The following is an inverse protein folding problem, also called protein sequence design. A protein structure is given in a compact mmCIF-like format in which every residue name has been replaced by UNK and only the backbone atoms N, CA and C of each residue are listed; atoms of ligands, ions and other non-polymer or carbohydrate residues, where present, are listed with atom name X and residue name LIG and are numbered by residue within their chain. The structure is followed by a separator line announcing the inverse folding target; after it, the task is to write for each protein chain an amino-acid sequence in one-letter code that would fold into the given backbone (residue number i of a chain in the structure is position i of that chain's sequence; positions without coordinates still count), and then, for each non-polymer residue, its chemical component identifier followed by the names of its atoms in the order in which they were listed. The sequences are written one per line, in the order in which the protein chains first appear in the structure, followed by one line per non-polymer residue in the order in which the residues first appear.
data_IF_125216864818
#
_entry.id   IF_125216864818
#
_cell.length_a   1.000
_cell.length_b   1.000
_cell.length_c   1.000
_cell.angle_alpha   90.00
_cell.angle_beta   90.00
_cell.angle_gamma   90.00
#
_symmetry.space_group_name_H-M   'P 1'
#
loop_
_entity.id
_entity.type
_entity.pdbx_description
1 polymer ?
#
# COMPACT_ATOMS: atom_id res chain seq x y z
N UNK A 1 -11.05 -3.12 1.31
CA UNK A 1 -12.21 -2.38 0.36
C UNK A 1 -13.29 -2.50 0.15
N UNK A 2 -14.30 -2.12 0.23
CA UNK A 2 -15.71 -2.57 -0.01
C UNK A 2 -15.82 -2.55 -1.37
N UNK A 3 -17.28 -2.70 -1.47
CA UNK A 3 -18.04 -2.58 -3.13
C UNK A 3 -17.79 -1.67 -3.26
N UNK A 4 -18.81 -0.76 -2.46
CA UNK A 4 -19.50 0.78 -2.84
C UNK A 4 -17.66 1.38 -3.30
N UNK A 5 -16.59 1.56 -2.16
CA UNK A 5 -15.49 2.19 -2.60
C UNK A 5 -15.01 1.73 -3.91
N UNK A 6 -15.11 0.55 -4.17
CA UNK A 6 -14.01 0.00 -5.30
C UNK A 6 -14.86 0.62 -6.55
N UNK A 7 -16.11 0.91 -6.71
CA UNK A 7 -17.28 1.65 -7.64
C UNK A 7 -16.33 2.66 -7.91
N UNK A 8 -16.61 3.00 -6.90
CA UNK A 8 -15.94 4.89 -6.69
C UNK A 8 -15.11 4.97 -7.10
N UNK A 9 -14.04 4.36 -6.36
CA UNK A 9 -12.48 4.72 -7.06
C UNK A 9 -12.16 4.35 -9.00
N UNK A 10 -12.65 3.09 -9.59
CA UNK A 10 -12.79 3.07 -10.91
C UNK A 10 -13.32 4.04 -11.50
N UNK A 11 -14.44 4.89 -10.82
CA UNK A 11 -15.25 5.71 -10.97
C UNK A 11 -14.05 6.74 -11.45
N UNK A 12 -13.58 7.23 -10.62
CA UNK A 12 -12.34 8.53 -10.08
C UNK A 12 -11.26 8.49 -11.20
N UNK A 13 -10.98 6.68 -11.25
CA UNK A 13 -9.29 6.27 -12.46
C UNK A 13 -9.86 6.68 -13.16
N UNK A 14 -11.27 6.47 -13.47
CA UNK A 14 -11.45 6.46 -15.34
C UNK A 14 -11.88 7.61 -16.04
N UNK A 15 -11.87 9.02 -15.18
CA UNK A 15 -12.16 10.04 -15.25
C UNK A 15 -13.83 10.13 -15.46
N UNK A 16 -14.41 9.37 -14.88
CA UNK A 16 -15.92 9.35 -14.84
C UNK A 16 -16.85 9.37 -13.81
N UNK A 17 -16.27 9.89 -12.96
CA UNK A 17 -17.17 10.30 -11.80
C UNK A 17 -17.46 11.63 -11.87
N UNK A 18 -18.81 12.12 -11.29
CA UNK A 18 -19.72 13.11 -11.20
C UNK A 18 -19.03 14.09 -10.80
N UNK A 19 -18.51 14.17 -9.48
CA UNK A 19 -17.87 14.90 -8.96
C UNK A 19 -16.22 15.49 -9.34
N UNK A 20 -16.56 16.18 -10.21
CA UNK A 20 -15.05 16.97 -11.13
C UNK A 20 -14.54 16.95 -10.27
N UNK A 21 -14.13 17.71 -9.41
CA UNK A 21 -13.47 17.99 -7.99
C UNK A 21 -12.63 17.41 -7.70
N UNK A 22 -13.24 16.13 -7.57
CA UNK A 22 -12.52 14.93 -7.03
C UNK A 22 -11.39 14.96 -7.05
N UNK A 23 -10.11 14.49 -5.70
CA UNK A 23 -8.86 14.71 -5.85
C UNK A 23 -8.17 13.84 -6.89
N UNK A 24 -8.91 12.47 -7.37
CA UNK A 24 -8.60 11.21 -7.95
C UNK A 24 -8.49 11.76 -9.79
N UNK A 25 -9.71 12.60 -9.56
CA UNK A 25 -9.90 13.01 -11.38
C UNK A 25 -8.72 14.16 -11.54
N UNK A 26 -8.05 14.42 -10.72
CA UNK A 26 -6.87 14.86 -11.15
C UNK A 26 -5.36 14.27 -10.79
N UNK A 27 -5.51 13.11 -10.13
CA UNK A 27 -4.42 12.68 -9.60
C UNK A 27 -4.46 11.02 -9.44
N UNK A 28 -5.50 10.80 -9.79
CA UNK A 28 -5.72 9.05 -10.03
C UNK A 28 -5.50 8.93 -11.14
N UNK A 29 -5.36 7.23 -11.64
CA UNK A 29 -4.78 7.23 -13.09
C UNK A 29 -4.71 7.76 -14.28
N UNK A 30 -6.39 7.49 -14.40
CA UNK A 30 -5.84 8.82 -15.90
C UNK A 30 -5.67 10.48 -15.40
N UNK A 31 -6.18 10.48 -14.33
CA UNK A 31 -5.71 12.16 -13.98
C UNK A 31 -4.85 12.33 -14.14
N UNK A 32 -3.53 11.38 -13.43
CA UNK A 32 -2.13 11.71 -13.71
C UNK A 32 -1.52 11.98 -15.01
N UNK A 33 -2.42 11.56 -15.76
CA UNK A 33 -1.74 11.36 -17.24
C UNK A 33 -1.86 12.98 -17.71
N UNK A 34 -3.29 13.80 -17.45
CA UNK A 34 -3.34 14.83 -17.80
C UNK A 34 -3.81 16.20 -16.99
N UNK A 35 -3.06 17.38 -16.12
CA UNK A 35 -1.91 16.93 -16.71
C UNK A 35 -0.95 16.42 -16.66
N UNK A 36 0.48 15.53 -17.33
CA UNK A 36 1.05 14.98 -16.92
C UNK A 36 2.42 15.69 -16.06
N UNK A 37 2.84 15.41 -15.08
CA UNK A 37 3.52 15.96 -13.93
C UNK A 37 5.11 15.39 -14.01
N UNK A 38 5.29 14.24 -14.83
CA UNK A 38 6.72 14.30 -15.17
C UNK A 38 6.77 12.55 -14.41
N UNK A 39 5.75 12.15 -13.72
CA UNK A 39 5.91 10.80 -13.21
C UNK A 39 4.90 9.84 -13.44
N UNK A 40 4.95 8.48 -13.48
CA UNK A 40 3.83 7.90 -12.87
C UNK A 40 3.64 7.33 -11.58
N UNK A 41 2.25 7.09 -11.13
CA UNK A 41 2.63 6.97 -9.71
C UNK A 41 1.42 5.89 -9.92
N UNK A 42 2.84 4.43 -9.18
CA UNK A 42 2.45 3.10 -8.84
C UNK A 42 1.40 3.10 -8.42
N UNK A 43 1.49 3.99 -7.41
CA UNK A 43 0.02 3.95 -5.90
C UNK A 43 -1.45 3.69 -6.89
N UNK A 44 -1.70 4.49 -7.96
CA UNK A 44 -2.74 4.67 -8.79
C UNK A 44 -2.93 2.78 -9.24
N UNK A 45 -1.69 2.85 -9.79
CA UNK A 45 -1.59 0.88 -9.92
C UNK A 45 -2.55 -0.13 -9.32
N UNK A 46 -2.10 0.09 -8.15
CA UNK A 46 -2.00 -0.65 -6.50
C UNK A 46 -3.69 -0.21 -6.58
N UNK A 47 -4.09 0.96 -6.27
CA UNK A 47 -5.42 0.85 -6.21
C UNK A 47 -6.52 0.39 -7.50
N UNK A 48 -6.36 0.68 -8.68
CA UNK A 48 -7.04 -0.10 -10.10
C UNK A 48 -6.75 -1.36 -9.19
N UNK A 49 -5.93 -2.16 -9.28
CA UNK A 49 -5.63 -3.36 -8.99
C UNK A 49 -6.29 -4.06 -7.36
N UNK A 50 -6.72 -3.57 -6.37
CA UNK A 50 -7.01 -3.53 -5.14
C UNK A 50 -8.95 -3.27 -5.15
N UNK A 51 -9.52 -2.41 -6.13
CA UNK A 51 -10.81 -2.34 -6.77
C UNK A 51 -11.09 -3.13 -7.43
N UNK A 52 -10.21 -3.90 -8.35
CA UNK A 52 -10.79 -4.82 -9.37
C UNK A 52 -11.12 -6.22 -8.41
N UNK A 53 -9.93 -6.43 -7.27
CA UNK A 53 -10.14 -7.70 -6.48
C UNK A 53 -11.39 -7.94 -5.45
N UNK A 54 -12.00 -6.30 -5.03
CA UNK A 54 -12.59 -6.17 -4.14
C UNK A 54 -14.32 -6.67 -5.13
N UNK A 55 -13.89 -6.40 -6.41
CA UNK A 55 -14.94 -6.38 -7.16
C UNK A 55 -14.59 -7.67 -8.22
N UNK A 56 -14.30 -8.34 -7.58
CA UNK A 56 -13.66 -10.25 -8.37
C UNK A 56 -15.18 -10.86 -8.80
N UNK A 57 -16.56 -10.88 -7.82
CA UNK A 57 -17.67 -11.42 -6.99
C UNK A 57 -18.65 -10.61 -8.45
N UNK A 58 -18.47 -9.69 -8.49
CA UNK A 58 -19.05 -8.53 -9.39
C UNK A 58 -19.30 -8.51 -10.64
N UNK A 59 -17.93 -8.70 -11.22
CA UNK A 59 -17.51 -8.90 -12.62
C UNK A 59 -17.72 -10.44 -12.96
N UNK A 60 -17.67 -11.53 -12.24
CA UNK A 60 -17.65 -12.77 -13.29
C UNK A 60 -19.46 -12.98 -13.08
N UNK A 61 -20.30 -12.23 -12.91
CA UNK A 61 -21.12 -12.78 -13.22
C UNK A 61 -22.07 -12.62 -14.15
N UNK A 62 -23.05 -13.10 -14.60
CA UNK A 62 -23.96 -13.43 -16.28
C UNK A 62 -24.24 -11.95 -16.78
N UNK A 63 -24.23 -11.05 -15.67
CA UNK A 63 -25.10 -9.85 -16.17
C UNK A 63 -24.04 -8.56 -15.11
N UNK A 64 -23.05 -7.89 -15.65
CA UNK A 64 -22.19 -7.32 -15.46
C UNK A 64 -22.66 -5.51 -15.53
N UNK A 65 -22.35 -4.68 -14.63
CA UNK A 65 -23.24 -3.35 -14.60
C UNK A 65 -21.90 -2.57 -15.97
N UNK A 66 -23.04 -1.76 -16.46
CA UNK A 66 -22.21 -1.27 -17.99
C UNK A 66 -21.68 -0.24 -17.38
N UNK A 67 -21.67 0.75 -16.20
CA UNK A 67 -21.00 1.56 -15.80
C UNK A 67 -19.72 1.05 -15.88
N UNK A 68 -19.51 0.12 -14.97
CA UNK A 68 -18.52 -0.70 -14.06
C UNK A 68 -17.22 -1.20 -15.89
N UNK A 69 -18.09 -1.26 -16.62
CA UNK A 69 -17.44 -1.94 -17.96
C UNK A 69 -16.80 -0.28 -18.65
N UNK A 70 -17.67 0.44 -18.27
CA UNK A 70 -17.57 1.62 -18.98
C UNK A 70 -15.96 2.22 -18.60
N UNK A 71 -16.15 2.87 -16.96
CA UNK A 71 -14.83 2.49 -16.73
C UNK A 71 -13.28 1.70 -16.33
N UNK A 72 -13.82 0.96 -16.29
CA UNK A 72 -12.62 -0.33 -17.29
C UNK A 72 -11.95 -0.07 -18.41
N UNK A 73 -13.08 0.17 -19.17
CA UNK A 73 -12.70 0.39 -20.70
C UNK A 73 -11.80 1.63 -20.72
N UNK A 74 -12.61 2.60 -20.42
CA UNK A 74 -12.33 3.96 -19.98
C UNK A 74 -10.49 4.06 -19.65
N UNK A 75 -9.99 3.45 -18.81
CA UNK A 75 -8.63 3.40 -18.04
C UNK A 75 -8.22 2.59 -19.53
N UNK A 76 -8.39 1.61 -19.62
CA UNK A 76 -7.72 1.19 -20.84
C UNK A 76 -7.36 1.95 -21.92
N UNK A 77 -8.21 1.82 -22.77
CA UNK A 77 -8.36 2.71 -24.04
C UNK A 77 -7.81 4.36 -23.75
N UNK A 78 -8.04 5.00 -22.86
CA UNK A 78 -7.72 6.30 -22.81
C UNK A 78 -6.10 6.27 -22.40
N UNK A 79 -5.76 5.51 -21.71
CA UNK A 79 -4.59 5.24 -21.08
C UNK A 79 -3.30 4.94 -22.61
N UNK A 80 -3.73 3.76 -23.21
CA UNK A 80 -2.95 3.50 -24.25
C UNK A 80 -3.08 4.42 -25.23
N UNK A 81 -4.59 5.35 -25.58
CA UNK A 81 -4.52 6.46 -26.58
C UNK A 81 -3.59 7.59 -26.30
N UNK A 82 -3.55 7.96 -25.16
CA UNK A 82 -2.33 8.92 -24.36
C UNK A 82 -1.00 9.09 -24.41
N UNK A 83 -0.72 7.56 -23.68
CA UNK A 83 0.67 7.34 -23.74
C UNK A 83 1.44 6.07 -24.31
N UNK A 84 0.42 5.30 -24.85
CA UNK A 84 1.42 4.38 -26.13
C UNK A 84 1.29 4.75 -27.30
N UNK A 85 0.32 4.83 -28.10
CA UNK A 85 -0.15 5.69 -29.38
C UNK A 85 1.46 6.26 -30.21
N UNK A 86 1.88 6.44 -30.91
CA UNK A 86 2.83 7.10 -31.38
C UNK A 86 2.29 8.25 -31.58
N UNK A 87 0.88 8.81 -31.91
CA UNK A 87 -0.15 10.29 -31.99
C UNK A 87 -0.54 10.57 -31.12
N UNK A 88 -0.56 9.52 -29.83
CA UNK A 88 -0.82 9.71 -28.54
C UNK A 88 -0.33 11.22 -27.55
N UNK A 89 -1.38 11.86 -26.98
CA UNK A 89 -1.00 13.26 -27.09
C UNK A 89 0.55 13.10 -25.38
N UNK A 90 0.69 12.10 -24.97
CA UNK A 90 1.60 12.34 -23.93
C UNK A 90 3.06 11.58 -25.07
N UNK A 91 2.96 10.16 -26.00
CA UNK A 91 4.21 10.13 -26.74
C UNK A 91 4.80 11.26 -27.73
N UNK A 92 3.73 11.77 -28.41
CA UNK A 92 3.69 12.97 -29.60
C UNK A 92 4.18 13.90 -29.28
N UNK A 93 4.26 14.43 -28.13
CA UNK A 93 4.42 15.82 -27.31
C UNK A 93 6.19 15.43 -26.36
N UNK A 94 6.54 14.10 -26.35
CA UNK A 94 8.04 13.44 -25.85
C UNK A 94 7.96 13.86 -24.39
N UNK A 95 6.70 13.40 -23.93
CA UNK A 95 6.29 13.67 -22.30
C UNK A 95 6.76 12.30 -21.44
N UNK A 96 6.87 11.21 -22.14
CA UNK A 96 7.05 9.92 -21.39
C UNK A 96 8.69 9.82 -21.89
N UNK A 97 9.50 9.21 -21.02
CA UNK A 97 10.38 8.39 -21.17
C UNK A 97 10.00 7.23 -21.80
N UNK A 98 11.40 6.55 -22.27
CA UNK A 98 11.34 4.92 -22.93
C UNK A 98 10.51 4.21 -21.95
N UNK A 99 11.36 4.79 -20.43
CA UNK A 99 10.81 3.24 -19.83
C UNK A 99 9.90 3.80 -18.97
N UNK A 100 9.26 5.08 -19.30
CA UNK A 100 7.63 5.28 -18.78
C UNK A 100 6.63 4.35 -19.41
N UNK A 101 7.07 4.74 -20.85
CA UNK A 101 6.16 4.35 -22.00
C UNK A 101 5.93 2.45 -21.72
N UNK A 102 7.73 1.82 -21.45
CA UNK A 102 7.41 0.48 -21.13
C UNK A 102 6.25 0.31 -19.89
N UNK A 103 6.66 0.78 -19.10
CA UNK A 103 6.13 0.54 -17.29
C UNK A 103 4.34 0.93 -17.88
N UNK A 104 3.78 1.88 -18.41
CA UNK A 104 2.63 1.99 -18.76
C UNK A 104 1.87 0.59 -19.80
N UNK A 105 2.78 0.30 -20.55
CA UNK A 105 2.23 -0.86 -21.03
C UNK A 105 2.22 -2.15 -20.67
N UNK A 106 3.05 -2.46 -19.03
CA UNK A 106 3.10 -3.35 -18.62
C UNK A 106 1.70 -2.96 -17.80
N UNK A 107 1.26 -1.90 -17.09
CA UNK A 107 0.35 -1.68 -16.28
C UNK A 107 -0.93 -1.89 -17.22
N UNK A 108 -0.92 -1.49 -18.34
CA UNK A 108 -1.71 -1.88 -18.61
C UNK A 108 -2.40 -3.36 -19.55
N UNK A 109 -1.51 -3.71 -19.77
CA UNK A 109 -1.39 -5.84 -19.62
C UNK A 109 -1.90 -6.10 -18.55
N UNK A 110 -1.31 -5.59 -17.45
CA UNK A 110 -2.18 -6.45 -16.32
C UNK A 110 -3.43 -5.94 -15.64
N UNK A 111 -4.01 -4.89 -15.85
CA UNK A 111 -5.07 -4.26 -15.58
C UNK A 111 -5.80 -4.87 -17.10
N UNK A 112 -5.90 -5.27 -18.46
CA UNK A 112 -6.55 -5.72 -18.92
C UNK A 112 -6.53 -7.16 -19.20
N UNK A 113 -5.58 -7.91 -19.03
CA UNK A 113 -5.56 -9.31 -18.17
C UNK A 113 -6.57 -9.90 -17.34
N UNK A 114 -6.48 -9.12 -16.01
CA UNK A 114 -7.30 -9.05 -15.05
C UNK A 114 -8.66 -8.97 -14.95
N UNK A 115 -9.09 -7.74 -15.64
CA UNK A 115 -10.44 -7.77 -16.26
C UNK A 115 -10.77 -8.60 -17.07
N UNK A 116 -10.21 -9.22 -18.07
CA UNK A 116 -10.42 -10.21 -19.35
C UNK A 116 -10.85 -11.46 -17.94
N UNK A 117 -9.74 -12.05 -17.58
CA UNK A 117 -10.10 -13.15 -17.05
C UNK A 117 -11.02 -12.82 -15.46
N UNK A 118 -11.51 -11.99 -15.24
CA UNK A 118 -12.47 -11.85 -13.83
C UNK A 118 -13.60 -11.97 -14.76
N UNK A 119 -13.72 -11.25 -15.53
CA UNK A 119 -15.33 -11.36 -16.90
C UNK A 119 -15.35 -12.67 -17.09
N UNK A 120 -14.75 -13.54 -17.74
CA UNK A 120 -14.66 -14.93 -17.82
C UNK A 120 -14.99 -15.44 -17.12
N UNK A 121 -15.38 -15.28 -15.73
CA UNK A 121 -15.40 -16.19 -14.35
C UNK A 121 -13.87 -17.13 -14.03
N UNK A 122 -12.59 -16.70 -14.54
CA UNK A 122 -11.83 -17.68 -14.41
C UNK A 122 -11.18 -17.85 -12.89
N UNK A 123 -11.33 -16.85 -12.23
CA UNK A 123 -10.87 -16.82 -10.60
C UNK A 123 -9.54 -15.57 -10.88
N UNK A 124 -9.86 -15.72 -8.83
CA UNK A 124 -8.89 -14.30 -9.15
C UNK A 124 -7.37 -14.83 -8.41
N UNK A 125 -6.76 -16.15 -8.44
CA UNK A 125 -5.83 -16.56 -8.85
C UNK A 125 -4.96 -16.23 -10.15
N UNK A 126 -5.98 -16.75 -10.82
CA UNK A 126 -5.30 -16.93 -12.19
C UNK A 126 -5.46 -14.84 -12.76
N UNK A 127 -6.27 -14.18 -12.75
CA UNK A 127 -7.09 -12.58 -13.08
C UNK A 127 -5.55 -11.70 -12.49
N UNK A 128 -4.86 -11.86 -10.97
CA UNK A 128 -3.68 -11.24 -10.34
C UNK A 128 -2.72 -11.83 -10.43
N UNK A 129 -2.52 -13.09 -11.07
CA UNK A 129 -0.98 -13.83 -11.28
C UNK A 129 0.12 -12.89 -11.69
N UNK A 130 -0.11 -12.20 -12.71
CA UNK A 130 0.64 -11.16 -13.40
C UNK A 130 0.99 -9.99 -12.63
N UNK A 131 0.18 -9.47 -11.88
CA UNK A 131 0.44 -8.96 -11.01
C UNK A 131 0.82 -8.99 -9.71
N UNK A 132 0.76 -9.57 -9.08
CA UNK A 132 1.49 -10.60 -8.07
C UNK A 132 2.75 -10.32 -8.35
N UNK A 133 3.04 -11.39 -9.49
CA UNK A 133 4.56 -11.55 -9.82
C UNK A 133 5.11 -10.04 -9.85
N UNK A 134 4.12 -8.81 -10.75
CA UNK A 134 4.96 -7.62 -10.86
C UNK A 134 5.35 -6.89 -9.25
N UNK A 135 4.17 -7.39 -8.79
CA UNK A 135 4.33 -6.41 -7.01
C UNK A 135 6.06 -7.38 -6.28
N UNK A 136 5.64 -8.76 -6.85
CA UNK A 136 7.27 -9.98 -5.81
C UNK A 136 7.98 -8.94 -6.62
N UNK A 137 8.38 -8.98 -7.59
CA UNK A 137 9.61 -7.76 -8.80
C UNK A 137 9.98 -6.77 -8.18
N UNK A 138 9.18 -6.36 -7.65
CA UNK A 138 9.46 -5.01 -6.79
C UNK A 138 10.03 -5.00 -4.94
N UNK A 139 9.37 -5.89 -4.06
CA UNK A 139 9.61 -6.17 -3.19
C UNK A 139 10.68 -7.02 -2.81
N UNK A 140 10.73 -8.09 -3.27
CA UNK A 140 11.51 -8.99 -2.95
C UNK A 140 13.24 -8.73 -2.69
N UNK A 141 13.49 -7.71 -4.21
CA UNK A 141 14.73 -6.92 -3.79
C UNK A 141 15.16 -6.26 -2.52
N UNK A 142 14.19 -5.82 -2.16
CA UNK A 142 14.09 -4.49 -1.46
C UNK A 142 14.25 -5.26 0.44
N UNK A 143 13.64 -6.68 -0.08
CA UNK A 143 13.77 -7.90 1.27
C UNK A 143 15.00 -8.62 1.40
N UNK A 144 15.69 -8.40 -0.21
CA UNK A 144 16.89 -8.80 0.46
C UNK A 144 18.14 -8.22 0.68
N UNK A 145 17.85 -6.81 -0.15
CA UNK A 145 18.74 -5.94 0.67
C UNK A 145 18.73 -5.52 2.00
N UNK A 146 17.35 -5.40 2.71
CA UNK A 146 17.49 -5.05 4.40
C UNK A 146 18.09 -6.61 4.81
N UNK A 147 18.40 -7.85 4.44
CA UNK A 147 18.28 -9.44 4.87
C UNK A 147 20.25 -8.80 4.35
N UNK A 148 20.67 -8.34 3.68
CA UNK A 148 22.01 -8.04 3.46
C UNK A 148 22.91 -6.47 4.21
N UNK A 149 22.16 -5.93 4.64
CA UNK A 149 22.06 -4.81 5.52
C UNK A 149 22.56 -5.06 7.45
N UNK A 150 21.60 -6.02 7.96
CA UNK A 150 21.50 -6.29 8.67
C UNK A 150 22.42 -6.63 9.34
N UNK A 151 23.01 -8.08 9.38
CA UNK A 151 24.36 -8.37 9.67
C UNK A 151 25.71 -7.35 10.33
N UNK A 152 25.67 -6.56 9.05
CA UNK A 152 26.71 -4.94 9.19
C UNK A 152 26.71 -4.40 10.23
N UNK A 153 25.40 -4.30 10.90
CA UNK A 153 24.44 -3.51 11.86
C UNK A 153 24.20 -4.28 13.54
N UNK A 154 24.86 -5.39 13.48
CA UNK A 154 24.70 -5.76 15.14
C UNK A 154 25.95 -6.33 15.65
N UNK A 155 26.13 -5.58 16.85
CA UNK A 155 27.16 -5.14 17.32
C UNK A 155 27.65 -5.79 19.17
N UNK A 156 26.37 -6.17 19.50
CA UNK A 156 26.05 -6.81 21.08
C UNK A 156 25.39 -8.24 20.41
N UNK A 157 25.84 -8.84 21.62
CA UNK A 157 25.24 -10.54 21.63
C UNK A 157 23.89 -10.52 22.09
N UNK A 158 22.73 -9.81 22.21
CA UNK A 158 21.94 -9.59 22.64
C UNK A 158 20.97 -8.82 21.46
N UNK A 159 21.38 -8.21 20.41
CA UNK A 159 20.74 -8.31 19.33
C UNK A 159 21.29 -9.48 18.49
N UNK A 160 22.19 -10.19 18.10
CA UNK A 160 22.26 -11.59 17.81
C UNK A 160 21.78 -12.25 17.96
N UNK A 161 21.19 -12.49 19.11
CA UNK A 161 20.04 -13.80 19.74
C UNK A 161 18.52 -13.38 19.10
N UNK A 162 18.28 -12.05 19.05
CA UNK A 162 17.53 -11.49 18.18
C UNK A 162 17.08 -11.81 16.56
N UNK A 163 18.80 -11.24 16.32
CA UNK A 163 18.78 -11.73 14.94
C UNK A 163 18.62 -12.96 14.48
N UNK A 164 19.37 -14.13 15.07
CA UNK A 164 19.19 -15.59 15.14
C UNK A 164 17.98 -15.91 15.17
N UNK A 165 17.01 -15.29 15.88
CA UNK A 165 15.26 -16.01 15.85
C UNK A 165 14.89 -15.21 14.84
N UNK A 166 14.91 -14.13 14.15
CA UNK A 166 14.53 -13.12 13.12
C UNK A 166 14.73 -14.19 11.90
N UNK A 167 16.01 -15.15 11.93
CA UNK A 167 16.37 -15.70 10.83
C UNK A 167 15.94 -17.43 10.42
N UNK A 168 15.31 -17.21 11.75
CA UNK A 168 14.26 -18.73 11.58
C UNK A 168 13.05 -18.54 11.32
N UNK A 169 12.37 -17.34 11.46
CA UNK A 169 11.40 -17.22 11.09
C UNK A 169 11.04 -17.57 9.53
N UNK A 170 10.04 -17.91 9.12
CA UNK A 170 9.27 -17.76 8.05
C UNK A 170 8.62 -16.79 7.48
N UNK A 171 7.62 -17.20 6.16
CA UNK A 171 6.95 -16.56 5.75
C UNK A 171 5.86 -17.19 6.11
N UNK A 172 4.18 -16.64 6.30
CA UNK A 172 3.16 -17.07 6.21
C UNK A 172 3.09 -17.66 5.19
N UNK A 173 1.96 -18.87 5.11
CA UNK A 173 1.06 -19.77 4.12
C UNK A 173 0.71 -18.64 3.60
N UNK A 174 0.10 -18.90 2.70
CA UNK A 174 -1.28 -17.71 1.75
C UNK A 174 -2.50 -18.03 2.14
N UNK A 175 -2.92 -19.24 2.71
CA UNK A 175 -4.06 -19.03 3.41
C UNK A 175 -4.30 -18.64 4.89
N UNK A 176 -3.23 -18.56 5.45
CA UNK A 176 -2.90 -17.88 6.70
C UNK A 176 -2.94 -16.34 6.35
N UNK A 177 -2.85 -15.70 5.50
CA UNK A 177 -3.12 -14.07 4.69
C UNK A 177 -4.30 -13.92 4.60
N UNK A 178 -4.92 -15.19 3.85
CA UNK A 178 -6.53 -15.20 3.62
C UNK A 178 -7.18 -15.19 4.76
N UNK A 179 -7.21 -16.11 5.98
CA UNK A 179 -7.96 -15.86 7.07
C UNK A 179 -7.69 -14.70 7.68
N UNK A 180 -6.48 -14.23 7.47
CA UNK A 180 -6.38 -12.81 8.11
C UNK A 180 -7.20 -11.76 7.30
N UNK A 181 -7.08 -11.83 6.31
CA UNK A 181 -7.95 -10.84 5.31
C UNK A 181 -9.43 -11.42 5.74
N UNK A 182 -9.94 -12.44 6.06
CA UNK A 182 -11.59 -13.07 6.24
C UNK A 182 -12.10 -12.74 7.25
N UNK A 183 -11.12 -12.95 8.32
CA UNK A 183 -11.72 -12.40 9.57
C UNK A 183 -12.32 -10.83 10.26
N UNK A 184 -11.08 -10.47 9.75
CA UNK A 184 -11.63 -8.82 9.57
C UNK A 184 -12.13 -8.14 8.31
N UNK A 185 -12.49 -8.87 7.78
CA UNK A 185 -13.23 -8.18 6.35
C UNK A 185 -12.95 -7.12 5.54
N UNK A 186 -10.84 -7.40 5.31
CA UNK A 186 -10.67 -6.28 4.84
C UNK A 186 -9.64 -7.06 3.12
N UNK A 187 -8.85 -6.27 2.46
CA UNK A 187 -7.96 -6.80 1.31
C UNK A 187 -6.10 -6.44 1.85
N UNK A 188 -5.49 -7.14 2.37
CA UNK A 188 -4.28 -6.64 2.26
C UNK A 188 -3.50 -6.17 1.25
N UNK A 189 -3.10 -4.75 1.03
CA UNK A 189 -2.28 -4.65 0.32
C UNK A 189 -1.14 -5.82 -0.78
N UNK A 190 -1.41 -5.87 -1.97
CA UNK A 190 -0.50 -7.42 -2.23
C UNK A 190 1.30 -7.00 -1.84
N UNK A 191 1.69 -5.69 -1.82
CA UNK A 191 2.84 -5.45 -1.62
C UNK A 191 3.12 -6.07 0.25
N UNK A 192 2.58 -5.99 1.03
CA UNK A 192 2.48 -6.34 2.16
C UNK A 192 2.29 -7.65 2.32
N UNK A 193 1.27 -8.43 1.15
CA UNK A 193 1.29 -9.95 1.07
C UNK A 193 2.26 -10.54 0.85
N UNK A 194 3.18 -10.11 -0.41
CA UNK A 194 4.41 -10.52 -0.59
C UNK A 194 5.46 -10.71 0.19
N UNK A 195 5.76 -9.44 0.62
CA UNK A 195 6.34 -9.36 2.27
C UNK A 195 6.37 -10.53 2.87
N UNK A 196 4.81 -10.51 3.62
CA UNK A 196 4.88 -11.20 4.75
C UNK A 196 4.74 -13.07 4.31
N UNK A 197 4.50 -13.49 2.79
CA UNK A 197 4.61 -14.80 2.20
C UNK A 197 6.34 -14.95 2.28
N UNK A 198 7.25 -14.32 2.43
CA UNK A 198 8.58 -14.36 2.98
C UNK A 198 8.97 -14.38 4.30
N UNK A 199 8.35 -13.51 5.38
CA UNK A 199 8.42 -13.15 6.61
C UNK A 199 7.39 -12.93 7.63
N UNK A 200 7.14 -13.46 8.10
CA UNK A 200 5.92 -13.92 9.19
C UNK A 200 6.65 -12.95 10.94
N UNK A 201 6.95 -11.10 10.75
CA UNK A 201 7.27 -10.50 11.44
C UNK A 201 8.74 -10.65 11.59
N UNK A 202 9.42 -9.75 12.76
CA UNK A 202 10.78 -9.40 13.25
C UNK A 202 10.99 -10.44 14.51
N UNK A 203 10.10 -11.04 15.12
CA UNK A 203 9.97 -10.91 16.48
C UNK A 203 10.26 -9.90 17.44
N UNK A 204 9.84 -9.92 18.50
CA UNK A 204 10.36 -9.61 19.66
C UNK A 204 10.80 -8.48 20.06
N UNK A 205 11.03 -7.40 19.97
CA UNK A 205 12.24 -6.39 20.16
C UNK A 205 13.13 -6.40 19.76
N UNK A 206 12.78 -7.17 17.77
CA UNK A 206 14.22 -7.30 16.81
C UNK A 206 13.97 -5.67 15.74
N UNK A 207 14.44 -4.47 15.64
CA UNK A 207 14.09 -3.68 15.04
C UNK A 207 14.68 -4.05 13.45
N UNK A 208 13.66 -3.92 12.44
CA UNK A 208 14.39 -3.92 11.05
C UNK A 208 13.48 -2.82 9.98
N UNK A 209 12.68 -1.80 10.66
CA UNK A 209 11.93 -0.93 10.07
C UNK A 209 12.71 0.88 10.87
N UNK A 210 13.16 1.41 9.36
CA UNK A 210 13.21 3.10 10.09
C UNK A 210 13.03 3.64 8.80
N UNK A 211 11.38 4.24 9.42
CA UNK A 211 10.66 5.16 8.72
C UNK A 211 11.29 6.25 8.24
N UNK A 212 11.26 7.39 7.71
CA UNK A 212 11.40 8.83 7.68
C UNK A 212 12.29 9.39 6.94
N UNK A 213 12.46 10.53 6.45
CA UNK A 213 13.68 11.10 5.92
C UNK A 213 14.77 11.26 6.23
N UNK A 214 15.31 11.72 7.05
CA UNK A 214 16.64 11.21 8.19
C UNK A 214 16.88 10.11 8.87
N UNK A 215 18.18 9.54 8.08
CA UNK A 215 18.58 8.09 8.90
C UNK A 215 18.22 8.67 10.96
N UNK A 216 18.75 9.37 11.59
CA UNK A 216 19.56 9.63 12.63
C UNK A 216 17.90 10.21 13.44
N UNK A 217 17.07 10.74 12.56
CA UNK A 217 15.47 10.96 13.20
C UNK A 217 15.30 9.51 13.42
N UNK A 218 15.40 8.72 12.70
CA UNK A 218 14.10 7.72 12.31
C UNK A 218 14.16 6.70 13.68
N UNK A 219 12.70 6.58 13.61
CA UNK A 219 12.37 5.75 15.18
C UNK A 219 12.32 4.49 13.96
N UNK A 220 13.11 3.46 14.99
CA UNK A 220 12.93 1.76 14.86
C UNK A 220 11.60 1.66 15.10
N UNK A 221 11.53 0.32 14.77
CA UNK A 221 10.44 -0.50 14.63
C UNK A 221 10.56 -1.68 14.23
N UNK A 222 9.93 -2.65 15.17
CA UNK A 222 10.16 -4.29 15.08
C UNK A 222 8.60 -4.54 14.44
N UNK A 223 8.72 -5.84 13.56
CA UNK A 223 7.42 -6.06 11.99
C UNK A 223 6.47 -6.94 13.24
N UNK A 224 5.13 -7.02 13.29
CA UNK A 224 4.79 -7.80 13.99
C UNK A 224 4.77 -8.95 13.46
N UNK A 225 4.35 -10.37 13.57
CA UNK A 225 3.88 -11.42 13.23
C UNK A 225 2.01 -11.30 12.86
N UNK A 226 1.66 -11.91 11.65
CA UNK A 226 0.02 -11.84 11.82
C UNK A 226 -0.78 -12.33 13.09
N UNK A 227 0.14 -12.86 13.67
CA UNK A 227 -1.12 -13.52 14.97
C UNK A 227 -0.78 -11.94 16.20
N UNK A 228 0.23 -11.28 16.41
CA UNK A 228 0.84 -10.11 17.01
C UNK A 228 -0.13 -8.69 16.68
N UNK A 229 -0.10 -8.68 15.10
CA UNK A 229 -1.40 -7.88 14.48
C UNK A 229 -2.37 -8.02 15.36
N UNK A 230 -3.09 -9.17 15.05
CA UNK A 230 -4.27 -9.71 15.79
C UNK A 230 -4.64 -9.80 17.21
N UNK A 231 -3.40 -9.79 17.91
CA UNK A 231 -3.92 -9.54 19.22
C UNK A 231 -3.71 -7.91 19.53
N UNK A 232 -3.16 -6.98 18.95
CA UNK A 232 -2.96 -5.39 19.38
C UNK A 232 -4.33 -5.29 18.17
N UNK A 233 -5.07 -5.63 17.17
CA UNK A 233 -6.23 -5.09 17.08
C UNK A 233 -7.71 -5.21 17.57
N UNK A 234 -7.25 -5.83 18.57
CA UNK A 234 -8.23 -6.40 19.94
C UNK A 234 -8.79 -5.23 20.86
N UNK A 235 -7.45 -4.26 20.52
CA UNK A 235 -7.79 -2.96 21.69
C UNK A 235 -7.54 -1.76 21.40
N UNK A 236 -6.21 -1.88 20.27
CA UNK A 236 -5.93 -0.69 19.35
C UNK A 236 -6.32 -0.64 18.04
N UNK A 237 -7.35 0.89 17.57
CA UNK A 237 -7.76 0.76 16.41
C UNK A 237 -9.57 -0.22 16.50
N UNK A 238 -9.33 -0.70 17.27
CA UNK A 238 -10.96 -1.63 17.49
C UNK A 238 -12.40 -0.78 17.13
N UNK A 239 -11.77 0.70 17.07
CA UNK A 239 -13.12 1.06 16.82
C UNK A 239 -12.54 2.58 16.44
N UNK A 240 -13.58 3.47 16.12
CA UNK A 240 -13.28 4.76 15.69
C UNK A 240 -13.42 5.86 16.66
N UNK A 241 -12.38 6.86 16.80
CA UNK A 241 -12.39 7.95 17.64
C UNK A 241 -11.62 8.86 16.76
N UNK A 242 -12.80 9.91 16.93
CA UNK A 242 -12.61 11.18 16.29
C UNK A 242 -11.28 12.36 16.61
N UNK A 243 -10.61 12.67 15.89
CA UNK A 243 -9.67 13.89 16.24
C UNK A 243 -10.48 15.15 17.23
N UNK A 244 -11.74 15.28 16.72
CA UNK A 244 -12.47 16.51 17.06
C UNK A 244 -12.61 16.35 18.51
N UNK A 245 -12.72 14.57 19.24
CA UNK A 245 -13.30 14.83 20.59
C UNK A 245 -11.75 15.15 21.20
N UNK A 246 -10.55 15.39 20.82
CA UNK A 246 -9.37 15.27 21.55
C UNK A 246 -8.84 16.77 21.08
N UNK A 247 -8.56 16.78 19.91
CA UNK A 247 -7.81 18.39 19.64
C UNK A 247 -8.66 19.08 19.31
N UNK A 248 -8.04 20.45 19.34
CA UNK A 248 -8.56 21.97 18.69
C UNK A 248 -8.63 22.14 17.23
N UNK A 249 -9.74 23.16 16.50
CA UNK A 249 -9.45 22.98 14.77
C UNK A 249 -7.92 23.48 14.58
N UNK A 250 -7.75 23.96 15.25
CA UNK A 250 -5.54 24.11 15.22
C UNK A 250 -5.13 23.14 14.73
N UNK A 251 -5.06 22.06 16.08
CA UNK A 251 -4.21 20.63 16.01
C UNK A 251 -4.80 20.01 15.15
N UNK A 252 -5.99 19.96 14.47
CA UNK A 252 -6.70 18.98 13.35
C UNK A 252 -5.91 19.55 12.28
N UNK A 253 -5.92 21.22 12.02
CA UNK A 253 -5.70 21.43 10.48
C UNK A 253 -3.86 21.14 10.40
N UNK A 254 -3.22 20.58 11.37
CA UNK A 254 -2.15 19.80 11.06
C UNK A 254 -1.76 18.57 10.32
N UNK A 255 -3.14 17.95 10.34
CA UNK A 255 -3.15 16.25 10.34
C UNK A 255 -2.69 16.51 8.46
N UNK A 256 -2.01 15.33 7.88
CA UNK A 256 -1.85 15.24 6.62
C UNK A 256 -2.76 14.36 5.86
N UNK A 257 -3.31 15.15 4.92
CA UNK A 257 -4.23 15.51 3.87
C UNK A 257 -5.08 14.03 3.41
N UNK A 258 -3.88 12.90 3.56
CA UNK A 258 -4.32 11.70 2.82
C UNK A 258 -5.13 10.93 4.10
N UNK A 259 -4.82 11.57 5.42
CA UNK A 259 -5.66 10.69 6.57
C UNK A 259 -7.06 11.13 6.32
N UNK A 260 -7.68 10.77 7.07
CA UNK A 260 -9.33 10.87 7.49
C UNK A 260 -8.74 11.90 9.13
N UNK A 261 -9.91 12.11 9.76
CA UNK A 261 -9.55 13.17 11.00
C UNK A 261 -9.78 12.17 12.45
N UNK A 262 -9.54 10.73 12.13
CA UNK A 262 -9.62 9.97 13.06
C UNK A 262 -8.10 9.97 13.64
N UNK A 263 -8.51 9.92 15.47
CA UNK A 263 -7.23 9.48 16.48
C UNK A 263 -7.48 7.68 16.50
N UNK A 264 -7.99 6.90 16.48
CA UNK A 264 -8.30 5.71 16.12
C UNK A 264 -9.27 5.39 14.88
N UNK A 265 -8.99 4.27 14.11
CA UNK A 265 -9.83 3.93 13.11
C UNK A 265 -10.21 2.98 13.09
N UNK A 266 -11.32 2.02 12.58
CA UNK A 266 -11.36 0.35 12.83
C UNK A 266 -10.64 0.32 10.86
N UNK A 267 -10.94 0.70 10.24
CA UNK A 267 -9.59 0.36 8.79
C UNK A 267 -8.40 0.44 8.89
N UNK A 268 -7.79 0.94 9.91
CA UNK A 268 -6.23 1.33 10.45
C UNK A 268 -5.60 -0.39 11.06
N UNK A 269 -4.79 -0.80 10.61
CA UNK A 269 -4.18 -2.25 11.27
C UNK A 269 -2.64 -2.00 11.34
N UNK A 270 -2.74 -1.82 12.61
CA UNK A 270 -1.38 -2.22 13.19
C UNK A 270 -0.38 -3.14 12.80
N UNK A 271 0.97 -3.17 12.05
CA UNK A 271 2.11 -4.20 11.70
C UNK A 271 3.24 -3.90 12.35
N UNK A 272 3.58 -2.97 13.16
CA UNK A 272 5.25 -2.84 13.45
C UNK A 272 4.38 -1.58 14.72
N UNK A 273 5.86 -1.83 15.28
CA UNK A 273 5.52 -0.96 17.12
C UNK A 273 6.86 -0.70 17.28
N UNK A 274 7.24 0.01 18.38
CA UNK A 274 8.39 0.52 19.01
C UNK A 274 8.05 0.88 20.59
N UNK A 275 8.73 0.06 21.66
CA UNK A 275 8.85 0.86 22.79
C UNK A 275 7.43 -0.01 23.54
N UNK A 276 6.68 -1.00 23.59
CA UNK A 276 5.90 -2.01 23.98
C UNK A 276 4.99 -0.87 23.73
N UNK A 277 4.38 -0.36 22.52
CA UNK A 277 3.00 0.02 21.96
C UNK A 277 3.26 1.68 22.52
N UNK A 278 4.26 2.69 22.36
CA UNK A 278 3.60 3.92 22.39
C UNK A 278 4.05 4.03 20.79
N UNK A 279 4.63 3.56 20.09
CA UNK A 279 4.53 3.81 18.33
C UNK A 279 4.09 2.87 17.54
N UNK A 280 3.37 2.87 16.80
CA UNK A 280 3.02 2.06 15.79
C UNK A 280 2.69 2.29 14.16
N UNK A 281 3.30 1.58 12.88
CA UNK A 281 3.42 1.95 11.92
C UNK A 281 1.93 0.78 11.77
N UNK A 282 1.15 1.55 10.79
CA UNK A 282 -0.27 0.75 10.40
C UNK A 282 -0.58 1.03 9.13
N UNK A 283 -1.69 -0.11 8.48
CA UNK A 283 -1.95 0.12 6.65
C UNK A 283 -3.06 0.65 7.42
N UNK A 284 -3.01 1.89 6.63
CA UNK A 284 -4.12 2.85 6.15
C UNK A 284 -4.94 2.05 5.39
N UNK A 285 -6.28 1.19 5.50
CA UNK A 285 -7.30 0.50 4.30
C UNK A 285 -8.37 1.33 4.18
N UNK A 286 -8.64 2.69 4.37
CA UNK A 286 -9.51 3.71 4.19
C UNK A 286 -9.15 5.09 4.63
N UNK A 287 -8.18 5.86 3.87
CA UNK A 287 -7.44 7.09 3.87
C UNK A 287 -8.48 7.97 2.60
N UNK A 288 -7.80 9.16 3.24
CA UNK A 288 -8.87 9.97 2.75
C UNK A 288 -9.26 10.17 1.12
N UNK A 289 -9.93 10.99 0.63
CA UNK A 289 -9.43 11.02 -1.00
C UNK A 289 -8.26 11.29 -1.56
N UNK A 290 -7.51 12.13 -0.91
CA UNK A 290 -6.12 12.87 -1.58
C UNK A 290 -5.01 11.06 -0.65
N UNK A 291 -5.57 10.35 0.06
CA UNK A 291 -4.56 9.26 0.54
C UNK A 291 -4.49 7.92 -0.78
N UNK A 292 -3.81 7.00 -0.59
CA UNK A 292 -3.92 5.82 -1.26
C UNK A 292 -4.22 4.82 -0.34
N UNK A 293 -5.14 3.58 -1.03
CA UNK A 293 -5.33 2.66 -0.08
C UNK A 293 -4.19 1.97 0.11
N UNK A 294 -3.98 1.45 1.22
CA UNK A 294 -2.79 0.77 1.70
C UNK A 294 -1.62 1.62 2.05
N UNK A 295 -1.91 2.45 2.07
CA UNK A 295 -0.61 3.41 2.51
C UNK A 295 -0.70 3.38 3.85
N UNK A 296 0.98 3.97 4.42
CA UNK A 296 1.75 3.53 5.70
C UNK A 296 1.58 4.76 6.38
N UNK A 297 0.95 4.84 7.70
CA UNK A 297 0.81 5.83 8.71
C UNK A 297 1.17 5.59 10.06
N UNK A 298 1.73 6.43 10.62
CA UNK A 298 2.09 6.30 11.87
C UNK A 298 1.32 6.85 13.58
N UNK A 299 1.33 6.26 14.29
CA UNK A 299 1.32 6.62 15.71
C UNK A 299 1.94 7.04 16.50
N UNK A 300 1.87 8.12 17.07
CA UNK A 300 2.81 8.79 18.37
C UNK A 300 2.25 8.84 19.36
N UNK A 301 2.11 8.01 20.64
CA UNK A 301 1.78 8.06 22.04
C UNK A 301 1.54 9.07 22.47
N UNK A 302 2.87 10.50 22.59
CA UNK A 302 2.69 11.79 23.28
C UNK A 302 3.55 12.40 21.96
N UNK A 303 2.53 13.06 21.52
CA UNK A 303 1.10 13.97 22.14
C UNK A 303 0.11 13.06 21.25
N UNK A 304 -0.49 12.14 21.45
CA UNK A 304 -1.21 11.23 20.66
C UNK A 304 -1.52 11.45 19.38
N UNK A 305 -0.97 11.55 18.58
CA UNK A 305 -1.83 12.12 17.39
C UNK A 305 -0.70 10.91 15.88
N UNK A 306 -1.10 10.86 14.44
CA UNK A 306 -1.07 10.30 13.43
C UNK A 306 -0.56 10.89 12.47
N UNK A 307 0.23 10.03 11.43
CA UNK A 307 0.90 11.15 10.49
C UNK A 307 1.01 10.12 9.84
N UNK A 308 1.23 10.81 8.48
CA UNK A 308 1.36 9.90 7.31
C UNK A 308 3.14 9.63 7.29
N UNK A 309 3.28 8.65 6.58
CA UNK A 309 4.54 7.75 6.29
C UNK A 309 4.98 7.39 5.28
N UNK A 310 4.45 6.47 4.27
CA UNK A 310 4.83 6.60 2.79
C UNK A 310 3.63 5.66 2.11
N UNK A 311 3.35 6.29 1.01
CA UNK A 311 2.80 5.57 -0.09
C UNK A 311 2.17 3.99 -0.05
N UNK A 312 3.09 3.41 0.24
CA UNK A 312 3.17 1.72 -0.12
C UNK A 312 3.61 1.13 1.02
N UNK A 313 3.44 0.09 1.21
CA UNK A 313 4.80 -0.61 2.33
C UNK A 313 6.49 -1.16 1.42
N UNK A 314 6.02 -1.12 0.03
CA UNK A 314 7.52 -1.23 -1.13
C UNK A 314 7.96 0.37 -1.19
N UNK A 315 7.39 1.77 -0.74
CA UNK A 315 8.16 3.12 -0.37
C UNK A 315 8.58 3.06 1.06
N UNK A 316 7.54 2.13 2.10
CA UNK A 316 8.45 1.96 3.53
C UNK A 316 9.53 1.33 3.37
N UNK A 317 9.60 0.34 2.74
CA UNK A 317 11.20 -0.11 2.62
C UNK A 317 12.28 -0.50 2.35
N UNK A 318 11.44 0.36 1.57
CA UNK A 318 12.80 1.28 0.50
C UNK A 318 13.89 2.37 1.40
N UNK A 319 12.74 3.00 1.89
CA UNK A 319 13.20 4.25 2.71
C UNK A 319 13.87 3.71 3.75
N UNK A 320 13.20 2.93 4.46
CA UNK A 320 13.97 2.31 5.60
C UNK A 320 15.29 1.16 5.58
N UNK A 321 15.52 0.96 4.42
CA UNK A 321 16.81 0.06 3.33
C UNK A 321 17.72 1.25 3.74
N UNK A 322 17.74 2.55 3.06
CA UNK A 322 18.13 3.77 3.12
C UNK A 322 18.86 3.88 3.93
N UNK A 323 17.66 4.25 5.14
CA UNK A 323 18.05 4.24 6.30
C UNK A 323 18.80 3.37 7.42
N UNK A 324 18.86 2.50 7.11
CA UNK A 324 19.81 1.22 7.68
C UNK A 324 20.58 1.29 7.52
N UNK A 325 20.93 1.73 6.15
CA UNK A 325 22.27 1.69 5.55
C UNK A 325 23.01 2.36 5.96
N UNK A 326 22.61 3.37 6.51
CA UNK A 326 23.54 5.02 6.77
C UNK A 326 24.23 5.13 8.59
N UNK A 327 22.81 3.98 9.25
CA UNK A 327 22.97 3.85 10.54
C UNK A 327 24.57 2.83 10.93
N UNK A 328 25.23 3.30 11.84
CA UNK A 328 26.42 2.62 12.66
C UNK A 328 25.56 1.51 13.10
N UNK A 329 24.96 0.78 13.88
CA UNK A 329 24.66 -0.17 14.65
C UNK A 329 22.73 0.02 14.35
N UNK A 330 22.85 -1.07 14.75
CA UNK A 330 21.33 -1.68 15.89
C UNK A 330 21.41 -0.91 17.16
N UNK A 331 20.57 0.11 17.81
CA UNK A 331 20.53 0.27 19.03
C UNK A 331 19.16 0.12 19.62
N UNK A 332 18.94 -0.32 21.15
CA UNK A 332 18.11 0.26 22.07
C UNK A 332 17.46 1.25 22.60
#
# INVERSE_FOLDING_TARGET
MNIEDAQLLLKCHAFTHDRIEHWKMENGFLGSLRPFRGELREGNLHEVMAALRALSDELGRDQVNRELISSLWGIYHLARAWALEPEGMLRSNGLLSKEQIETMETWLNLISYAVMILLENGGGEEAFHGYREYVRSRVLPLKEELEALLPGKIQDEEIRGLYDQYRDHGGAAPSRLDEFEKKFGILLPEDFRAFYEQKDGSGYAFHILYPGEDAEEAAPFYLMSLAEMEDVKRYFCERDELLEEYYSPEEIAKLDRELKPYLFHRQWYPFASMAGGSLYLMLDLDPSEEGTYGQIISYIHDPDFVYYTADSFTSLLRESNRNLAQLEAIEY
#
